data_IF_281196407146
#
_entry.id   IF_281196407146
#
_cell.length_a   1.000
_cell.length_b   1.000
_cell.length_c   1.000
_cell.angle_alpha   90.00
_cell.angle_beta   90.00
_cell.angle_gamma   90.00
#
_symmetry.space_group_name_H-M   'P 1'
#
loop_
_entity.id
_entity.type
_entity.pdbx_description
1 polymer ?
#
# COMPACT_ATOMS: atom_id res chain seq x y z
N UNK A 1 -12.98 -6.83 -5.11
CA UNK A 1 -14.49 -6.43 -5.60
C UNK A 1 -14.83 -6.52 -6.78
N UNK A 2 -15.51 -6.65 -6.86
CA UNK A 2 -15.63 -6.87 -8.79
C UNK A 2 -16.31 -5.97 -9.48
N UNK A 3 -15.78 -5.42 -10.48
CA UNK A 3 -15.75 -4.44 -11.22
C UNK A 3 -17.26 -3.98 -11.45
N UNK A 4 -17.50 -2.71 -11.41
CA UNK A 4 -18.45 -1.91 -12.55
C UNK A 4 -20.26 -1.80 -11.49
N UNK A 5 -19.74 -2.00 -10.11
CA UNK A 5 -21.16 -1.29 -9.38
C UNK A 5 -20.96 -0.11 -8.67
N UNK A 6 -20.54 1.09 -8.83
CA UNK A 6 -20.96 2.73 -8.00
C UNK A 6 -21.61 3.27 -9.31
N UNK A 7 -21.89 3.98 -8.71
CA UNK A 7 -22.47 5.47 -9.86
C UNK A 7 -21.28 6.06 -10.22
N UNK A 8 -20.89 6.23 -11.77
CA UNK A 8 -19.73 6.30 -12.66
C UNK A 8 -19.63 8.09 -12.99
N UNK A 9 -19.41 9.11 -12.17
CA UNK A 9 -19.28 10.12 -13.07
C UNK A 9 -17.64 10.24 -13.62
N UNK A 10 -17.55 10.71 -15.19
CA UNK A 10 -17.17 10.45 -16.39
C UNK A 10 -16.08 11.81 -15.89
N UNK A 11 -16.13 12.50 -15.41
CA UNK A 11 -15.74 13.73 -15.36
C UNK A 11 -14.57 13.81 -13.98
N UNK A 12 -15.04 12.65 -13.07
CA UNK A 12 -14.06 13.06 -12.02
C UNK A 12 -12.88 12.32 -12.32
N UNK A 13 -11.24 12.64 -11.84
CA UNK A 13 -10.02 12.20 -12.05
C UNK A 13 -9.61 10.88 -11.04
N UNK A 14 -10.81 11.51 -9.82
CA UNK A 14 -10.38 10.22 -8.65
C UNK A 14 -11.54 9.46 -8.66
N UNK A 15 -11.89 8.89 -9.19
CA UNK A 15 -12.89 8.07 -9.61
C UNK A 15 -11.97 7.06 -10.52
N UNK A 16 -11.23 7.81 -11.47
CA UNK A 16 -10.44 7.06 -12.31
C UNK A 16 -9.46 6.43 -11.70
N UNK A 17 -8.83 7.04 -11.21
CA UNK A 17 -7.46 6.39 -9.99
C UNK A 17 -8.31 5.04 -9.38
N UNK A 18 -9.46 5.55 -8.52
CA UNK A 18 -9.92 4.62 -7.09
C UNK A 18 -10.52 3.48 -7.91
N UNK A 19 -10.80 3.55 -8.55
CA UNK A 19 -11.25 1.71 -9.35
C UNK A 19 -10.71 1.68 -10.79
N UNK A 20 -9.39 1.77 -10.72
CA UNK A 20 -8.15 1.18 -11.79
C UNK A 20 -8.99 1.22 -12.80
N UNK A 21 -9.33 2.60 -13.60
CA UNK A 21 -9.94 2.32 -14.94
C UNK A 21 -9.35 2.67 -15.66
N UNK A 22 -8.15 3.53 -15.44
CA UNK A 22 -7.19 3.08 -16.55
C UNK A 22 -5.95 3.51 -16.67
N UNK A 23 -5.47 3.20 -15.52
CA UNK A 23 -4.15 1.98 -15.08
C UNK A 23 -4.36 1.38 -14.44
N UNK A 24 -4.18 -0.22 -14.00
CA UNK A 24 -4.24 -1.15 -13.09
C UNK A 24 -2.96 -1.35 -11.74
N UNK A 25 -3.47 -1.96 -11.23
CA UNK A 25 -2.62 -2.53 -10.19
C UNK A 25 -0.95 -3.12 -10.70
N UNK A 26 -1.47 -4.10 -12.40
CA UNK A 26 -0.77 -4.95 -12.75
C UNK A 26 0.44 -3.59 -13.19
N UNK A 27 -0.13 -3.28 -14.21
CA UNK A 27 0.42 -2.08 -14.99
C UNK A 27 1.13 -1.45 -13.73
N UNK A 28 1.44 -0.96 -13.05
CA UNK A 28 2.08 -0.02 -12.08
C UNK A 28 3.43 -1.12 -11.46
N UNK A 29 2.95 -2.45 -10.78
CA UNK A 29 4.03 -2.82 -10.48
C UNK A 29 5.23 -3.20 -11.83
N UNK A 30 3.99 -3.99 -12.80
CA UNK A 30 4.99 -4.63 -14.23
C UNK A 30 5.71 -2.91 -14.57
N UNK A 31 5.60 -2.01 -14.93
CA UNK A 31 6.12 -0.53 -15.04
C UNK A 31 7.42 -0.62 -14.14
N UNK A 32 7.45 -0.31 -12.72
CA UNK A 32 7.75 -0.10 -11.89
C UNK A 32 9.18 -1.36 -11.48
N UNK A 33 8.60 -2.42 -12.33
CA UNK A 33 9.99 -3.19 -12.00
C UNK A 33 10.88 -3.34 -13.01
N UNK A 34 10.37 -2.77 -14.48
CA UNK A 34 10.98 -1.96 -15.64
C UNK A 34 11.91 -1.31 -15.50
N UNK A 35 11.54 -0.32 -14.40
CA UNK A 35 12.20 1.24 -14.00
C UNK A 35 13.25 0.89 -13.18
N UNK A 36 13.48 0.12 -12.09
CA UNK A 36 13.80 -0.16 -11.12
C UNK A 36 15.35 -0.99 -11.66
N UNK A 37 16.40 -0.78 -10.88
CA UNK A 37 17.83 -1.27 -10.83
C UNK A 37 17.76 -2.57 -10.66
N UNK A 38 18.55 -3.48 -10.40
CA UNK A 38 18.75 -4.53 -9.74
C UNK A 38 18.77 -4.34 -7.75
N UNK A 39 18.24 -5.08 -7.11
CA UNK A 39 18.21 -4.69 -5.99
C UNK A 39 17.62 -3.34 -5.47
N UNK A 40 16.94 -2.39 -6.74
CA UNK A 40 16.34 -1.27 -6.67
C UNK A 40 14.99 -1.77 -6.15
N UNK A 41 14.39 -0.38 -4.92
CA UNK A 41 13.03 -0.58 -4.32
C UNK A 41 11.80 0.03 -4.36
N UNK A 42 10.95 -0.87 -4.12
CA UNK A 42 9.47 -0.44 -4.53
C UNK A 42 8.67 -0.30 -3.30
N UNK A 43 8.24 0.92 -2.79
CA UNK A 43 7.42 0.99 -2.08
C UNK A 43 5.47 1.17 -2.10
N UNK A 44 4.61 0.59 -1.48
CA UNK A 44 3.28 1.21 -2.10
C UNK A 44 2.22 1.49 -1.04
N UNK A 45 1.53 2.39 -0.99
CA UNK A 45 0.35 2.08 -0.04
C UNK A 45 -0.84 1.80 -0.93
N UNK A 46 -1.85 0.78 -0.03
CA UNK A 46 -2.89 0.43 -0.53
C UNK A 46 -4.06 0.20 0.07
N UNK A 47 -5.62 -0.53 -0.13
CA UNK A 47 -5.84 -0.64 0.81
C UNK A 47 -5.93 -2.21 0.95
N UNK A 48 -6.02 -3.25 2.68
CA UNK A 48 -5.54 -4.05 2.35
C UNK A 48 -6.63 -5.32 1.72
N UNK A 49 -7.68 -5.03 1.20
CA UNK A 49 -8.75 -5.80 0.13
C UNK A 49 -7.75 -6.56 -0.81
N UNK A 50 -6.81 -5.70 -1.47
CA UNK A 50 -6.35 -6.06 -2.78
C UNK A 50 -5.16 -6.36 -2.14
N UNK A 51 -4.54 -6.64 -1.05
CA UNK A 51 -3.21 -7.09 -0.15
C UNK A 51 -2.63 -8.90 -1.22
N UNK A 52 -3.75 -9.49 -1.35
CA UNK A 52 -3.27 -10.72 -1.90
C UNK A 52 -2.83 -10.32 -3.78
N UNK A 53 -3.39 -9.65 -3.84
CA UNK A 53 -2.78 -9.31 -5.74
C UNK A 53 -1.82 -8.37 -5.59
N UNK A 54 -1.68 -7.80 -4.94
CA UNK A 54 -0.46 -6.84 -4.80
C UNK A 54 1.16 -7.74 -4.59
N UNK A 55 0.86 -9.12 -3.16
CA UNK A 55 1.75 -9.59 -3.03
C UNK A 55 2.29 -10.63 -4.20
N UNK A 56 1.16 -11.24 -5.17
CA UNK A 56 1.11 -11.98 -5.83
C UNK A 56 1.67 -11.34 -7.50
N UNK A 57 1.13 -10.16 -7.78
CA UNK A 57 1.83 -8.93 -9.04
C UNK A 57 3.02 -8.68 -8.40
N UNK A 58 3.57 -8.32 -7.26
CA UNK A 58 4.90 -8.01 -6.93
C UNK A 58 5.53 -9.41 -7.25
N UNK A 59 5.69 -10.67 -6.93
CA UNK A 59 6.49 -11.36 -7.39
C UNK A 59 6.11 -12.04 -8.96
N UNK A 60 5.50 -11.87 -9.54
CA UNK A 60 5.13 -12.18 -10.95
C UNK A 60 6.18 -11.54 -11.64
N UNK A 61 6.15 -10.04 -11.11
CA UNK A 61 7.62 -9.31 -11.74
C UNK A 61 8.52 -9.16 -11.41
N UNK A 62 9.16 -9.97 -10.80
CA UNK A 62 10.40 -10.48 -9.84
C UNK A 62 10.66 -9.19 -8.93
N UNK A 63 9.55 -8.27 -7.89
CA UNK A 63 10.01 -7.70 -6.96
C UNK A 63 9.08 -8.38 -5.67
N UNK A 64 10.37 -8.91 -5.22
CA UNK A 64 9.85 -9.16 -3.64
C UNK A 64 9.76 -8.71 -2.86
N UNK A 65 8.30 -8.91 -2.12
CA UNK A 65 7.93 -8.34 -0.85
C UNK A 65 8.68 -8.48 -0.15
N UNK A 66 9.20 -7.64 0.60
CA UNK A 66 10.08 -7.46 1.91
C UNK A 66 9.43 -7.13 3.14
N UNK A 67 8.34 -5.77 3.16
CA UNK A 67 8.21 -5.46 4.33
C UNK A 67 6.80 -5.08 4.81
N UNK A 68 5.61 -5.18 5.24
CA UNK A 68 4.13 -5.10 5.48
C UNK A 68 4.24 -4.20 6.54
N UNK A 69 3.51 -3.45 6.48
CA UNK A 69 2.65 -3.00 7.36
C UNK A 69 0.96 -2.59 7.79
N UNK A 70 0.87 -2.84 8.24
CA UNK A 70 -0.52 -2.46 8.77
C UNK A 70 -0.87 -1.16 9.29
N UNK A 71 -1.75 -0.03 8.75
CA UNK A 71 -2.22 1.17 9.01
C UNK A 71 -4.02 0.73 9.66
N UNK A 72 -3.63 1.23 10.81
CA UNK A 72 -5.01 1.23 11.35
C UNK A 72 -5.72 2.54 12.09
N UNK A 73 -6.71 2.81 12.20
CA UNK A 73 -7.14 4.33 12.40
C UNK A 73 -6.51 4.60 13.88
N UNK A 74 -7.06 3.73 15.04
CA UNK A 74 -7.07 3.53 16.47
C UNK A 74 -6.73 2.24 16.67
N UNK A 75 -6.03 1.79 17.77
CA UNK A 75 -6.37 0.34 18.26
C UNK A 75 -7.41 -0.12 18.46
N UNK A 76 -7.82 -1.31 18.14
CA UNK A 76 -9.14 -2.47 18.38
C UNK A 76 -10.31 -2.50 16.96
N UNK A 77 -9.25 -1.68 16.00
CA UNK A 77 -10.16 -0.77 14.71
C UNK A 77 -9.31 -1.65 13.47
N UNK A 78 -9.76 -2.20 12.75
CA UNK A 78 -9.61 -3.55 11.48
C UNK A 78 -8.77 -1.57 10.76
N UNK A 79 -7.96 -2.58 10.03
CA UNK A 79 -6.94 -2.00 9.46
C UNK A 79 -7.35 -1.47 7.76
N UNK A 80 -7.44 -0.06 7.77
CA UNK A 80 -7.98 0.62 6.47
C UNK A 80 -6.85 1.11 5.34
N UNK A 81 -5.66 0.64 5.08
CA UNK A 81 -4.54 0.95 4.66
C UNK A 81 -3.34 -0.22 4.90
N UNK A 82 -2.27 -0.54 3.64
CA UNK A 82 -1.44 -1.32 4.40
C UNK A 82 -0.26 -0.96 3.42
N UNK A 83 0.67 -0.75 4.06
CA UNK A 83 2.29 -0.51 3.30
C UNK A 83 3.05 -1.60 3.17
N UNK A 84 3.35 -1.31 1.54
CA UNK A 84 4.10 -2.88 1.29
C UNK A 84 5.27 -2.19 0.66
N UNK A 85 6.55 -2.74 0.46
CA UNK A 85 8.12 -2.38 0.66
C UNK A 85 8.57 -4.00 -0.34
N UNK A 86 8.67 -3.89 -1.13
CA UNK A 86 9.78 -5.27 -1.89
C UNK A 86 11.51 -4.31 -3.00
N UNK A 87 11.84 -5.17 -3.29
CA UNK A 87 13.27 -5.11 -4.00
C UNK A 87 13.32 -6.00 -5.33
N UNK A 88 13.61 -5.44 -6.53
CA UNK A 88 13.48 -6.16 -7.46
C UNK A 88 15.00 -6.68 -7.11
N UNK A 89 14.42 -8.84 -7.86
CA UNK A 89 15.01 -9.61 -7.63
C UNK A 89 15.73 -9.76 -6.07
N UNK A 90 14.83 -9.41 -5.17
CA UNK A 90 15.31 -9.64 -3.73
C UNK A 90 15.25 -11.34 -3.59
N UNK A 91 15.76 -11.36 -2.36
CA UNK A 91 15.68 -13.32 -1.97
C UNK A 91 14.31 -13.40 -1.29
N UNK A 92 13.80 -14.34 -0.93
CA UNK A 92 12.31 -14.62 -0.32
C UNK A 92 12.74 -14.33 1.13
N UNK A 93 12.02 -13.43 1.74
CA UNK A 93 11.78 -13.18 3.04
C UNK A 93 10.37 -12.23 3.44
N UNK A 94 9.45 -11.89 4.40
CA UNK A 94 8.66 -10.85 4.45
C UNK A 94 8.66 -10.78 5.74
N UNK A 95 8.69 -9.85 6.41
CA UNK A 95 9.22 -9.05 7.34
C UNK A 95 7.58 -7.96 7.67
N UNK A 96 7.15 -8.71 8.46
CA UNK A 96 5.86 -8.24 9.23
C UNK A 96 6.09 -7.07 10.23
N UNK A 97 5.80 -5.76 9.81
CA UNK A 97 6.05 -4.37 10.88
C UNK A 97 5.25 -4.24 11.75
N UNK A 98 5.23 -3.88 12.86
CA UNK A 98 4.66 -3.21 14.05
C UNK A 98 3.40 -2.58 13.34
N UNK A 99 2.26 -2.80 14.23
CA UNK A 99 1.11 -1.67 13.00
C UNK A 99 1.49 -0.50 13.40
N UNK A 100 0.64 0.43 12.22
CA UNK A 100 1.03 1.91 12.39
C UNK A 100 -0.45 1.83 12.38
N UNK A 101 -0.80 2.88 14.25
CA UNK A 101 -1.89 3.18 14.30
C UNK A 101 -1.96 5.07 14.16
N UNK A 102 -3.01 5.48 13.75
CA UNK A 102 -3.38 7.12 13.09
C UNK A 102 -3.36 7.30 14.96
N UNK A 103 -4.07 7.39 15.49
CA UNK A 103 -4.81 8.10 16.81
C UNK A 103 -4.32 7.07 17.75
N UNK A 104 -3.97 7.56 18.98
CA UNK A 104 -3.93 6.65 20.40
C UNK A 104 -5.35 6.04 20.75
N UNK A 105 -5.64 5.81 21.83
CA UNK A 105 -6.59 5.22 22.15
C UNK A 105 -7.17 6.39 23.17
N UNK A 106 -6.62 7.80 23.53
CA UNK A 106 -7.48 9.34 23.60
C UNK A 106 -7.55 9.71 22.54
N UNK A 107 -7.68 9.59 21.42
CA UNK A 107 -7.94 10.34 20.30
C UNK A 107 -6.95 11.23 19.54
N UNK A 108 -6.08 11.08 20.41
CA UNK A 108 -4.61 12.11 20.15
C UNK A 108 -3.82 11.25 18.77
N UNK A 109 -3.04 12.29 17.92
CA UNK A 109 -2.15 11.29 17.20
C UNK A 109 -1.22 10.42 17.59
N UNK A 110 -1.39 9.35 17.06
CA UNK A 110 -0.04 8.85 17.89
C UNK A 110 1.33 8.82 17.94
N UNK A 111 2.02 8.80 18.72
CA UNK A 111 3.69 9.07 18.71
C UNK A 111 4.39 9.09 17.14
N UNK A 112 4.14 7.39 17.06
CA UNK A 112 4.48 7.33 15.32
C UNK A 112 3.96 8.26 14.36
N UNK A 113 2.54 8.43 14.23
CA UNK A 113 2.51 9.50 13.41
C UNK A 113 3.03 11.08 13.27
N UNK A 114 2.87 11.49 14.55
CA UNK A 114 3.81 12.50 15.09
C UNK A 114 5.10 12.84 14.64
N UNK A 115 6.31 11.12 15.08
CA UNK A 115 7.13 11.38 14.76
C UNK A 115 7.34 11.09 13.18
N UNK A 116 6.97 10.72 12.13
CA UNK A 116 7.19 10.70 10.79
C UNK A 116 6.57 11.93 9.96
N UNK A 117 5.34 12.73 10.28
CA UNK A 117 5.02 13.46 10.43
C UNK A 117 5.53 15.18 10.67
N UNK A 118 6.42 14.86 12.10
CA UNK A 118 7.42 16.09 12.57
C UNK A 118 6.35 17.14 13.12
N UNK A 119 5.61 16.81 13.96
CA UNK A 119 4.01 17.39 14.02
C UNK A 119 4.97 18.25 15.81
N UNK A 120 5.81 18.02 16.14
CA UNK A 120 6.12 17.74 17.40
C UNK A 120 7.34 19.17 17.77
N UNK A 121 7.37 19.85 16.71
CA UNK A 121 8.45 20.96 16.81
C UNK A 121 7.51 22.31 16.85
#
# INVERSE_FOLDING_TARGET
MSVGRGLVNPSDTKSIARHEILCTLEDIIRVSSRLLVPGGQFAMVHRPQRLVDILFLMRQYKIEPKFLRFVHPSPYKRANLVLVKGFRGGNPELKMMEPLYVYDENGRYSKDIDDIYQRGE
#
